data_IF_676814609742
#
_entry.id   IF_676814609742
#
_cell.length_a   1.000
_cell.length_b   1.000
_cell.length_c   1.000
_cell.angle_alpha   90.00
_cell.angle_beta   90.00
_cell.angle_gamma   90.00
#
_symmetry.space_group_name_H-M   'P 1'
#
loop_
_entity.id
_entity.type
_entity.pdbx_description
1 polymer ?
#
# COMPACT_ATOMS: atom_id res chain seq x y z
N UNK A 1 -18.37 -0.21 -6.00
CA UNK A 1 -19.54 -1.33 -5.00
C UNK A 1 -18.69 -1.12 -3.96
N UNK A 2 -19.43 -0.67 -2.67
CA UNK A 2 -17.95 -0.33 -1.34
C UNK A 2 -17.83 -2.02 -0.61
N UNK A 3 -16.79 -1.98 -0.53
CA UNK A 3 -16.31 -4.05 0.65
C UNK A 3 -17.80 -4.16 1.60
N UNK A 4 -18.10 -4.90 1.68
CA UNK A 4 -19.21 -5.70 2.67
C UNK A 4 -18.60 -5.11 3.99
N UNK A 5 -17.40 -5.55 4.12
CA UNK A 5 -16.52 -5.16 5.63
C UNK A 5 -16.94 -3.73 6.02
N UNK A 6 -16.85 -2.89 4.68
CA UNK A 6 -17.21 -1.08 5.21
C UNK A 6 -18.52 -0.93 5.99
N UNK A 7 -19.23 -1.88 5.26
CA UNK A 7 -21.05 -1.88 5.55
C UNK A 7 -20.74 -2.44 7.19
N UNK A 8 -20.04 -3.81 7.54
CA UNK A 8 -20.14 -4.03 8.94
C UNK A 8 -19.27 -3.15 9.51
N UNK A 9 -19.08 -2.63 9.91
CA UNK A 9 -18.32 -1.24 10.35
C UNK A 9 -18.64 -0.19 11.03
N UNK A 10 -19.99 -0.10 10.21
CA UNK A 10 -20.96 1.24 10.54
C UNK A 10 -22.23 0.26 11.03
N UNK A 11 -22.21 -1.07 11.44
CA UNK A 11 -23.56 -1.61 11.35
C UNK A 11 -23.93 -2.15 12.54
N UNK A 12 -23.12 -1.96 13.88
CA UNK A 12 -23.52 -1.86 15.29
C UNK A 12 -24.19 -0.48 16.01
N UNK A 13 -23.60 0.52 15.03
CA UNK A 13 -24.21 1.90 15.25
C UNK A 13 -25.53 2.23 14.45
N UNK A 14 -25.75 2.15 13.33
CA UNK A 14 -26.94 1.49 12.84
C UNK A 14 -27.73 0.28 13.44
N UNK A 15 -27.34 -0.39 14.20
CA UNK A 15 -28.55 -1.18 14.64
C UNK A 15 -29.00 -0.56 16.18
N UNK A 16 -28.52 0.62 16.67
CA UNK A 16 -28.63 0.69 17.86
C UNK A 16 -27.72 0.37 19.20
N UNK A 17 -27.15 -0.53 18.59
CA UNK A 17 -25.86 -1.52 19.92
C UNK A 17 -24.66 -0.53 20.38
N UNK A 18 -23.78 0.00 20.01
CA UNK A 18 -23.29 0.68 19.83
C UNK A 18 -23.85 2.70 19.62
N UNK A 19 -23.29 3.49 20.35
CA UNK A 19 -24.06 4.93 20.15
C UNK A 19 -22.91 5.02 19.44
N UNK A 20 -23.47 6.35 18.64
CA UNK A 20 -23.01 6.78 16.98
C UNK A 20 -21.90 8.52 18.24
N UNK A 21 -21.05 8.26 17.49
CA UNK A 21 -20.23 9.47 17.81
C UNK A 21 -20.98 10.78 17.38
N UNK A 22 -21.05 11.76 18.44
CA UNK A 22 -22.10 12.70 19.10
C UNK A 22 -21.17 13.74 17.95
N UNK A 23 -21.65 14.82 17.64
CA UNK A 23 -21.45 16.53 17.60
C UNK A 23 -20.47 16.78 18.41
N UNK A 24 -19.22 17.57 17.69
CA UNK A 24 -18.31 18.03 18.06
C UNK A 24 -17.07 17.07 18.65
N UNK A 25 -17.63 15.95 18.30
CA UNK A 25 -16.23 14.86 18.72
C UNK A 25 -15.46 14.51 17.46
N UNK A 26 -14.39 13.84 17.85
CA UNK A 26 -13.22 13.79 16.64
C UNK A 26 -13.09 11.99 16.30
N UNK A 27 -13.95 11.90 15.45
CA UNK A 27 -13.09 10.32 14.98
C UNK A 27 -11.95 10.38 14.15
N UNK A 28 -11.32 9.28 14.43
CA UNK A 28 -10.00 8.25 13.56
C UNK A 28 -10.55 7.60 12.81
N UNK A 29 -10.62 7.16 11.82
CA UNK A 29 -11.23 6.29 10.25
C UNK A 29 -9.74 5.57 9.59
N UNK A 30 -9.38 4.17 10.14
CA UNK A 30 -7.81 4.11 9.81
C UNK A 30 -8.21 3.19 8.96
N UNK A 31 -7.57 3.02 7.13
CA UNK A 31 -7.68 1.86 6.63
C UNK A 31 -9.24 2.07 5.63
N UNK A 32 -9.49 3.84 5.86
CA UNK A 32 -10.47 4.39 5.67
C UNK A 32 -10.69 3.67 3.85
N UNK A 33 -12.01 3.66 3.34
CA UNK A 33 -12.23 3.54 1.91
C UNK A 33 -13.66 4.04 1.53
N UNK A 34 -13.45 4.61 0.43
CA UNK A 34 -14.57 5.56 0.50
C UNK A 34 -16.38 4.63 0.03
N UNK A 35 -17.25 5.12 -0.27
CA UNK A 35 -18.97 4.32 -0.14
C UNK A 35 -19.57 4.18 0.97
N UNK A 36 -18.39 4.55 2.44
CA UNK A 36 -19.54 4.48 3.50
C UNK A 36 -20.94 5.49 3.29
N UNK A 37 -22.13 5.43 4.40
CA UNK A 37 -23.16 6.18 4.54
C UNK A 37 -22.95 6.37 6.20
N UNK A 38 -23.17 7.21 7.00
CA UNK A 38 -23.09 7.53 8.17
C UNK A 38 -24.27 6.95 8.49
N UNK A 39 -24.64 6.39 9.81
CA UNK A 39 -25.38 5.96 10.34
C UNK A 39 -26.36 7.43 11.33
N UNK A 40 -27.45 7.26 11.02
CA UNK A 40 -28.41 8.25 11.90
C UNK A 40 -27.72 8.36 13.44
N UNK A 41 -27.41 9.66 13.80
CA UNK A 41 -26.96 10.44 15.02
C UNK A 41 -25.42 10.38 14.81
N UNK A 42 -24.86 9.88 13.93
CA UNK A 42 -23.00 9.82 13.78
C UNK A 42 -22.99 11.83 13.08
N UNK A 43 -22.64 12.37 14.19
CA UNK A 43 -22.38 13.62 14.00
C UNK A 43 -21.19 14.21 14.24
N UNK A 44 -20.07 13.21 14.45
CA UNK A 44 -18.76 13.91 14.51
C UNK A 44 -17.79 13.62 13.23
N UNK A 45 -16.91 14.88 13.43
CA UNK A 45 -15.81 14.88 12.15
C UNK A 45 -14.85 13.64 12.24
N UNK A 46 -14.78 13.30 10.92
CA UNK A 46 -14.55 11.91 10.39
C UNK A 46 -13.02 11.98 9.34
N UNK A 47 -11.71 12.05 10.30
CA UNK A 47 -10.40 11.91 9.97
C UNK A 47 -10.06 10.46 9.29
N UNK A 48 -10.40 10.74 7.81
CA UNK A 48 -9.60 9.70 7.01
C UNK A 48 -8.21 9.39 7.20
N UNK A 49 -7.91 7.78 6.76
CA UNK A 49 -6.48 7.84 7.08
C UNK A 49 -6.37 6.83 5.83
N UNK A 50 -5.71 6.99 4.73
CA UNK A 50 -5.76 6.13 3.66
C UNK A 50 -4.34 5.94 2.80
N UNK A 51 -3.32 5.15 2.95
CA UNK A 51 -1.57 5.34 2.57
C UNK A 51 -2.00 5.01 1.06
N UNK A 52 -2.97 4.11 0.36
CA UNK A 52 -3.01 3.69 -1.28
C UNK A 52 -3.75 5.11 -1.73
N UNK A 53 -2.76 4.94 -2.71
CA UNK A 53 -3.31 6.25 -3.83
C UNK A 53 -5.02 6.33 -4.51
N UNK A 54 -4.86 4.87 -4.80
CA UNK A 54 -6.03 5.05 -5.33
C UNK A 54 -7.94 5.40 -4.73
N UNK A 55 -7.38 4.28 -3.47
CA UNK A 55 -8.31 4.50 -2.22
C UNK A 55 -8.65 6.14 -1.50
N UNK A 56 -7.10 6.66 -1.58
CA UNK A 56 -6.98 7.90 -1.26
C UNK A 56 -8.17 8.97 -1.89
N UNK A 57 -7.91 9.06 -3.11
CA UNK A 57 -8.33 9.18 -4.54
C UNK A 57 -9.58 8.92 -4.59
N UNK A 58 -10.46 7.86 -4.18
CA UNK A 58 -11.63 7.74 -4.05
C UNK A 58 -12.46 8.33 -3.03
N UNK A 59 -11.81 8.60 -1.77
CA UNK A 59 -11.86 9.40 -0.79
C UNK A 59 -12.13 10.61 -0.60
N UNK A 60 -10.95 11.51 -1.85
CA UNK A 60 -11.21 12.98 -1.99
C UNK A 60 -12.08 13.21 -2.56
N UNK A 61 -12.58 12.26 -4.38
CA UNK A 61 -13.60 12.29 -4.99
C UNK A 61 -15.17 12.13 -4.11
N UNK A 62 -15.05 11.42 -2.97
CA UNK A 62 -16.52 11.43 -2.22
C UNK A 62 -16.54 12.57 -1.34
N UNK A 63 -15.37 13.43 -1.29
CA UNK A 63 -15.01 14.58 0.23
C UNK A 63 -15.14 14.43 1.21
N UNK A 64 -14.34 13.33 1.66
CA UNK A 64 -13.77 12.92 2.74
C UNK A 64 -12.71 14.31 2.93
N UNK A 65 -12.53 14.16 4.32
CA UNK A 65 -11.09 14.93 4.25
C UNK A 65 -10.15 13.52 4.94
N UNK A 66 -9.31 13.67 4.03
CA UNK A 66 -8.41 12.19 4.22
C UNK A 66 -7.07 12.56 3.95
N UNK A 67 -6.11 12.21 5.08
CA UNK A 67 -4.55 11.84 4.59
C UNK A 67 -3.74 10.55 4.59
N UNK A 68 -2.73 10.33 4.13
CA UNK A 68 -1.91 9.24 3.75
C UNK A 68 -1.88 8.79 5.66
N UNK A 69 -1.24 9.46 5.99
CA UNK A 69 -0.68 9.12 7.60
C UNK A 69 -1.84 9.61 8.77
N UNK A 70 -2.31 9.20 9.68
CA UNK A 70 -2.57 9.88 11.05
C UNK A 70 -1.78 11.04 11.42
N UNK A 71 -2.68 12.02 11.79
CA UNK A 71 -2.14 12.99 12.35
C UNK A 71 -2.97 13.25 13.52
N UNK A 72 -2.51 14.14 14.58
CA UNK A 72 -2.85 14.36 15.69
C UNK A 72 -3.27 13.64 17.06
N UNK A 73 -3.90 13.84 18.38
CA UNK A 73 -3.79 12.60 19.16
C UNK A 73 -5.23 13.52 19.52
N UNK A 74 -6.00 12.73 21.09
CA UNK A 74 -7.26 12.86 21.52
C UNK A 74 -8.56 13.01 21.32
N UNK A 75 -8.28 11.54 20.27
CA UNK A 75 -9.68 11.31 19.31
C UNK A 75 -10.48 10.49 20.20
N UNK A 76 -11.62 10.70 20.19
CA UNK A 76 -12.94 10.48 20.90
C UNK A 76 -13.79 8.85 20.71
N UNK A 77 -13.32 9.05 19.16
CA UNK A 77 -13.55 6.95 18.80
C UNK A 77 -12.16 7.00 17.84
N UNK A 78 -12.11 5.71 17.41
CA UNK A 78 -11.54 5.36 16.26
C UNK A 78 -12.65 3.99 15.62
N UNK A 79 -12.47 3.83 14.11
CA UNK A 79 -13.01 3.03 12.88
C UNK A 79 -11.56 2.48 12.50
N UNK A 80 -11.76 1.29 12.42
CA UNK A 80 -10.36 0.56 11.75
C UNK A 80 -10.79 -0.44 10.87
N UNK A 81 -11.10 -0.39 9.85
CA UNK A 81 -11.56 -1.12 8.61
C UNK A 81 -9.81 -2.10 8.14
N UNK A 82 -10.07 -3.60 8.24
CA UNK A 82 -9.28 -4.51 8.22
C UNK A 82 -9.13 -4.49 6.42
N UNK A 83 -7.55 -4.77 6.14
CA UNK A 83 -7.18 -4.86 4.73
C UNK A 83 -6.83 -6.69 4.77
N UNK A 84 -5.96 -7.29 3.62
CA UNK A 84 -5.95 -8.39 3.57
C UNK A 84 -4.55 -8.82 4.51
N UNK A 85 -3.61 -7.91 5.12
CA UNK A 85 -2.73 -7.83 5.32
C UNK A 85 -2.54 -7.68 7.05
N UNK A 86 -2.22 -8.84 7.63
CA UNK A 86 -2.30 -8.70 9.34
C UNK A 86 -1.73 -7.82 9.79
N UNK A 87 -0.25 -7.81 9.58
CA UNK A 87 0.62 -6.48 10.32
C UNK A 87 0.69 -5.87 9.90
N UNK A 88 -0.39 -4.94 8.77
CA UNK A 88 -1.07 -4.11 8.98
C UNK A 88 -2.26 -3.41 9.21
N UNK A 89 -3.45 -4.80 9.97
CA UNK A 89 -4.21 -4.28 10.69
C UNK A 89 -3.74 -4.32 11.97
N UNK A 90 -2.60 -5.15 12.46
CA UNK A 90 -2.58 -4.54 14.01
C UNK A 90 -1.93 -3.53 14.22
N UNK A 91 -0.79 -3.17 13.51
CA UNK A 91 -0.48 -1.55 13.39
C UNK A 91 -1.64 -0.57 13.15
N UNK A 92 -2.72 -0.64 12.30
CA UNK A 92 -3.71 0.06 12.83
C UNK A 92 -4.70 -0.11 14.23
N UNK A 93 -4.54 -0.88 14.46
CA UNK A 93 -5.12 -0.72 16.11
C UNK A 93 -4.10 -0.21 16.95
N UNK A 94 -2.66 -0.88 17.14
CA UNK A 94 -1.96 0.11 17.37
C UNK A 94 -2.15 1.56 17.59
N UNK A 95 -1.59 2.15 16.39
CA UNK A 95 -2.36 3.76 16.00
C UNK A 95 -3.54 4.23 16.31
N UNK A 96 -4.72 3.29 16.21
CA UNK A 96 -5.79 4.14 16.92
C UNK A 96 -5.50 3.68 18.53
N UNK A 97 -4.96 3.45 19.13
CA UNK A 97 -5.06 3.26 20.59
C UNK A 97 -3.67 4.18 20.93
N UNK A 98 -2.90 4.39 20.28
CA UNK A 98 -2.04 5.90 20.40
C UNK A 98 -2.92 7.32 20.30
N UNK A 99 -3.58 7.30 19.48
CA UNK A 99 -4.06 8.94 19.44
C UNK A 99 -5.28 8.91 19.68
N UNK A 100 -6.06 7.92 20.79
CA UNK A 100 -7.24 7.86 21.07
C UNK A 100 -6.96 8.13 22.75
N UNK A 101 -8.06 9.11 23.15
CA UNK A 101 -8.01 9.34 24.47
C UNK A 101 -8.20 8.05 25.42
N UNK A 102 -8.08 7.87 26.76
CA UNK A 102 -8.86 6.77 27.83
C UNK A 102 -9.68 7.02 27.16
N UNK A 103 -10.92 5.87 27.19
CA UNK A 103 -12.23 5.74 27.32
C UNK A 103 -12.82 5.84 26.14
N UNK A 104 -12.02 6.33 24.95
CA UNK A 104 -12.46 6.15 23.57
C UNK A 104 -13.27 5.29 23.14
N UNK A 105 -13.79 4.93 22.16
CA UNK A 105 -14.49 3.30 21.28
C UNK A 105 -13.19 3.65 20.42
N UNK A 106 -12.84 2.10 20.76
CA UNK A 106 -11.81 1.40 19.06
C UNK A 106 -13.15 0.19 18.70
N UNK A 107 -13.85 0.81 17.27
CA UNK A 107 -14.39 -0.52 16.21
C UNK A 107 -13.81 -0.90 15.28
N UNK A 108 -13.54 -2.24 15.32
CA UNK A 108 -12.57 -3.13 14.04
C UNK A 108 -13.92 -3.58 13.11
N UNK A 109 -13.42 -3.13 11.83
CA UNK A 109 -14.58 -4.85 11.58
C UNK A 109 -13.77 -5.00 10.23
N UNK A 110 -13.95 -5.97 9.93
CA UNK A 110 -13.21 -7.19 8.47
C UNK A 110 -14.05 -8.41 8.01
N UNK A 111 -13.57 -8.81 6.39
CA UNK A 111 -14.15 -9.96 6.40
C UNK A 111 -13.38 -10.97 6.88
N UNK A 112 -13.67 -11.95 6.64
CA UNK A 112 -13.06 -13.60 7.08
C UNK A 112 -11.77 -13.55 6.45
N UNK A 113 -11.86 -13.26 5.08
CA UNK A 113 -10.00 -13.56 3.89
C UNK A 113 -9.43 -12.16 4.54
N UNK A 114 -10.21 -11.24 5.51
CA UNK A 114 -8.96 -10.40 6.35
C UNK A 114 -8.24 -10.35 7.37
N UNK A 115 -8.92 -11.98 7.63
CA UNK A 115 -8.48 -12.35 8.81
C UNK A 115 -8.82 -11.92 10.39
N UNK A 116 -10.01 -11.71 10.15
CA UNK A 116 -10.57 -10.54 11.22
C UNK A 116 -11.42 -11.45 12.25
N UNK A 117 -11.36 -12.95 12.60
CA UNK A 117 -11.25 -13.98 13.83
C UNK A 117 -10.20 -13.60 14.15
N UNK A 118 -8.64 -14.08 13.83
CA UNK A 118 -7.56 -14.49 14.66
C UNK A 118 -6.94 -13.19 15.30
N UNK A 119 -7.83 -12.01 14.55
CA UNK A 119 -7.05 -10.68 14.97
C UNK A 119 -8.11 -10.40 16.21
N UNK A 120 -9.70 -10.18 16.22
CA UNK A 120 -10.46 -10.19 17.46
C UNK A 120 -9.92 -11.20 18.70
N UNK A 121 -9.82 -12.82 17.99
CA UNK A 121 -8.57 -13.75 19.30
C UNK A 121 -7.38 -12.87 19.81
N UNK A 122 -6.67 -12.54 18.89
CA UNK A 122 -5.24 -11.72 19.81
C UNK A 122 -5.58 -10.36 20.47
N UNK A 123 -7.13 -9.70 20.21
CA UNK A 123 -6.86 -8.43 21.22
C UNK A 123 -7.76 -8.84 22.63
N UNK A 124 -8.43 -10.04 22.21
CA UNK A 124 -9.48 -10.74 23.66
C UNK A 124 -8.57 -10.94 24.52
N UNK A 125 -7.15 -11.27 24.22
CA UNK A 125 -5.89 -11.57 25.13
C UNK A 125 -6.10 -10.87 26.01
N UNK A 126 -5.63 -9.49 25.64
CA UNK A 126 -5.33 -8.06 26.72
C UNK A 126 -6.98 -7.86 27.67
N UNK A 127 -7.89 -8.63 27.90
CA UNK A 127 -8.71 -8.98 28.96
C UNK A 127 -9.93 -7.24 28.84
N UNK A 128 -9.97 -6.67 27.73
CA UNK A 128 -10.50 -5.16 27.97
C UNK A 128 -11.86 -5.89 27.55
N UNK A 129 -12.94 -4.62 28.32
CA UNK A 129 -14.57 -5.32 27.77
C UNK A 129 -14.93 -4.29 26.39
N UNK A 130 -15.70 -5.21 26.25
CA UNK A 130 -16.13 -5.03 24.17
C UNK A 130 -16.44 -6.17 23.85
N UNK A 131 -17.60 -6.01 22.79
CA UNK A 131 -18.31 -6.86 22.15
C UNK A 131 -18.18 -7.09 20.57
N UNK A 132 -18.70 -7.81 20.04
CA UNK A 132 -18.97 -7.93 18.51
C UNK A 132 -20.28 -8.22 17.56
N UNK A 133 -20.21 -8.08 16.61
CA UNK A 133 -21.29 -8.48 15.86
C UNK A 133 -21.19 -8.88 14.16
N UNK A 134 -21.32 -10.04 14.22
CA UNK A 134 -21.29 -10.38 12.50
C UNK A 134 -22.35 -9.89 11.47
N UNK A 135 -22.25 -9.72 10.21
CA UNK A 135 -22.87 -8.94 9.40
C UNK A 135 -22.24 -8.93 8.29
N UNK A 136 -23.29 -9.28 6.96
CA UNK A 136 -22.59 -9.09 6.20
C UNK A 136 -21.40 -9.94 5.48
N UNK A 137 -21.01 -11.20 5.79
CA UNK A 137 -19.90 -11.77 5.72
C UNK A 137 -18.69 -11.53 6.33
N UNK A 138 -18.73 -10.40 6.87
CA UNK A 138 -17.79 -9.80 8.31
C UNK A 138 -18.36 -10.05 9.56
N UNK A 139 -16.96 -9.28 10.17
CA UNK A 139 -17.46 -9.26 11.60
C UNK A 139 -16.85 -7.90 12.39
N UNK A 140 -17.55 -7.10 12.47
CA UNK A 140 -17.00 -5.63 13.65
C UNK A 140 -17.38 -6.40 14.95
N UNK A 141 -16.18 -5.95 15.81
CA UNK A 141 -15.57 -5.93 17.02
C UNK A 141 -15.22 -4.83 17.96
N UNK A 142 -15.34 -4.42 19.12
CA UNK A 142 -15.08 -2.86 19.75
C UNK A 142 -15.13 -3.00 21.18
N UNK A 143 -14.20 -2.09 21.44
CA UNK A 143 -13.70 -1.87 23.31
C UNK A 143 -13.65 -0.72 23.45
N UNK A 144 -13.26 -0.27 24.34
CA UNK A 144 -12.92 0.88 24.93
C UNK A 144 -11.72 0.73 25.01
N UNK A 145 -11.40 1.42 25.06
CA UNK A 145 -9.31 2.28 24.92
C UNK A 145 -8.98 1.98 26.60
N UNK A 146 -8.40 1.41 27.08
CA UNK A 146 -7.73 1.20 28.37
C UNK A 146 -7.01 2.40 28.74
N UNK A 147 -6.52 2.78 30.18
CA UNK A 147 -5.72 3.83 30.74
C UNK A 147 -4.06 3.73 29.84
N UNK A 148 -3.56 2.40 30.23
CA UNK A 148 -2.70 1.96 29.58
C UNK A 148 -2.42 1.23 28.00
N UNK A 149 -2.21 1.61 27.67
CA UNK A 149 -1.72 0.67 25.99
C UNK A 149 -0.72 0.48 25.73
N UNK A 150 0.41 0.54 26.48
CA UNK A 150 2.01 0.57 26.18
C UNK A 150 2.37 -0.95 26.14
N UNK A 151 1.53 -2.26 26.37
CA UNK A 151 1.88 -3.14 26.14
C UNK A 151 1.04 -3.70 24.93
N UNK A 152 -0.03 -3.27 24.56
CA UNK A 152 -0.65 -3.82 23.55
C UNK A 152 -0.02 -2.73 22.39
N UNK A 153 0.52 -1.79 22.29
CA UNK A 153 1.28 -0.84 21.37
C UNK A 153 2.34 -1.62 20.99
N UNK A 154 3.34 -2.06 21.74
CA UNK A 154 4.75 -2.70 21.74
C UNK A 154 4.38 -3.85 21.14
N UNK A 155 3.07 -4.53 21.32
CA UNK A 155 2.48 -5.88 20.31
C UNK A 155 2.35 -5.78 19.70
N UNK A 156 1.56 -4.92 18.57
CA UNK A 156 0.73 -4.53 17.92
C UNK A 156 1.54 -3.87 16.54
N UNK A 157 2.34 -3.05 17.02
CA UNK A 157 2.81 -1.88 16.15
C UNK A 157 3.91 -2.27 15.65
N UNK A 158 3.66 -1.83 13.76
CA UNK A 158 4.53 -2.53 12.73
C UNK A 158 6.30 -2.35 13.63
N UNK A 159 7.19 -3.28 13.11
CA UNK A 159 8.02 -3.11 13.33
C UNK A 159 9.27 -2.84 12.23
N UNK A 160 9.94 -1.82 11.65
CA UNK A 160 10.83 -1.71 10.54
C UNK A 160 11.31 -2.88 11.02
N UNK A 161 12.07 -3.68 9.43
CA UNK A 161 13.03 -5.17 9.55
C UNK A 161 14.40 -4.17 8.35
N UNK A 162 15.41 -4.98 8.63
CA UNK A 162 16.28 -4.32 7.81
C UNK A 162 16.17 -5.72 6.78
N UNK A 163 16.41 -5.42 5.34
CA UNK A 163 16.86 -6.40 4.21
C UNK A 163 17.72 -6.66 4.00
N UNK A 164 18.71 -7.80 3.66
CA UNK A 164 20.04 -7.86 3.18
C UNK A 164 21.04 -6.92 4.25
N UNK A 165 20.58 -6.24 5.51
CA UNK A 165 21.43 -5.34 6.12
C UNK A 165 21.46 -4.01 5.47
N UNK A 166 20.69 -3.94 3.86
CA UNK A 166 21.16 -2.19 3.29
C UNK A 166 19.56 -1.73 3.70
N UNK A 167 18.63 -2.14 3.51
CA UNK A 167 17.32 -1.50 3.37
C UNK A 167 16.24 -1.95 4.36
N UNK A 168 15.86 -0.65 4.50
CA UNK A 168 14.34 -0.37 5.60
C UNK A 168 13.12 -0.53 4.89
N UNK A 169 12.48 -1.82 5.77
CA UNK A 169 11.33 -2.17 4.94
C UNK A 169 10.21 -2.85 6.42
N UNK A 170 8.78 -2.45 6.44
CA UNK A 170 7.97 -3.16 7.02
C UNK A 170 7.16 -3.79 6.63
N UNK A 171 6.30 -4.69 7.82
CA UNK A 171 5.12 -5.03 7.35
C UNK A 171 3.95 -4.12 6.98
N UNK A 172 3.42 -5.06 5.83
CA UNK A 172 2.46 -3.98 4.74
C UNK A 172 2.98 -3.77 3.31
N UNK A 173 4.17 -3.72 3.74
CA UNK A 173 5.03 -3.49 2.04
C UNK A 173 4.65 -4.67 1.57
N UNK A 174 5.05 -4.58 0.11
CA UNK A 174 5.30 -5.55 -0.79
C UNK A 174 6.85 -6.47 -0.38
N UNK A 175 7.36 -7.91 -0.25
CA UNK A 175 8.36 -8.24 0.11
C UNK A 175 9.40 -7.56 1.31
N UNK A 176 8.20 -7.43 2.51
CA UNK A 176 9.20 -6.62 3.52
C UNK A 176 10.10 -7.48 4.13
N UNK A 177 10.13 -8.30 4.23
CA UNK A 177 10.94 -9.37 4.92
C UNK A 177 12.30 -9.97 4.18
N UNK A 178 12.35 -9.85 2.95
CA UNK A 178 13.49 -10.47 2.20
C UNK A 178 13.39 -9.73 0.91
N UNK A 179 14.69 -9.82 0.03
CA UNK A 179 14.39 -9.14 -1.65
C UNK A 179 13.31 -9.66 -2.26
N UNK A 180 12.66 -9.39 -3.02
CA UNK A 180 12.32 -10.12 -4.18
C UNK A 180 12.56 -11.27 -5.03
N UNK A 181 12.62 -12.15 -5.61
CA UNK A 181 13.17 -12.85 -5.74
C UNK A 181 12.96 -12.62 -7.49
N UNK A 182 12.25 -12.24 -8.24
CA UNK A 182 11.87 -10.96 -9.33
C UNK A 182 12.85 -9.76 -9.57
N UNK A 183 12.16 -9.31 -8.27
CA UNK A 183 13.36 -8.24 -8.68
C UNK A 183 14.95 -8.51 -8.57
N UNK A 184 15.18 -9.37 -7.74
CA UNK A 184 16.18 -9.75 -7.70
C UNK A 184 17.00 -10.11 -9.28
N UNK A 185 16.34 -10.84 -9.77
CA UNK A 185 16.44 -11.46 -11.20
C UNK A 185 16.37 -10.11 -12.23
N UNK A 186 15.49 -8.92 -12.37
CA UNK A 186 15.39 -8.03 -13.10
C UNK A 186 16.61 -7.37 -12.79
N UNK A 187 17.25 -6.82 -11.38
CA UNK A 187 18.40 -6.74 -10.90
C UNK A 187 19.64 -6.90 -11.90
N UNK A 188 19.41 -8.28 -11.58
CA UNK A 188 21.17 -8.90 -12.25
C UNK A 188 21.21 -8.78 -14.10
N UNK A 189 19.93 -8.13 -14.30
CA UNK A 189 20.33 -7.46 -15.84
C UNK A 189 19.94 -6.27 -16.31
N UNK A 190 19.86 -5.03 -14.89
CA UNK A 190 19.78 -3.67 -14.91
C UNK A 190 21.41 -3.66 -16.32
N UNK A 191 21.10 -2.58 -17.11
CA UNK A 191 22.25 -1.85 -18.05
C UNK A 191 23.08 -0.89 -16.98
N UNK A 192 24.56 -1.58 -17.59
CA UNK A 192 25.78 -0.91 -16.78
C UNK A 192 26.31 0.34 -17.37
N UNK A 193 25.67 0.59 -18.61
CA UNK A 193 26.41 1.69 -19.67
C UNK A 193 25.21 2.99 -19.28
N UNK A 194 24.31 2.91 -18.67
CA UNK A 194 22.99 4.09 -18.81
C UNK A 194 23.35 5.38 -18.51
N UNK A 195 23.60 6.13 -19.16
CA UNK A 195 23.55 7.46 -18.66
C UNK A 195 22.19 8.49 -18.79
N UNK A 196 21.14 7.98 -18.94
CA UNK A 196 19.68 8.65 -19.27
C UNK A 196 19.12 9.02 -17.77
N UNK A 197 18.07 9.20 -18.12
CA UNK A 197 16.88 9.48 -17.02
C UNK A 197 15.64 8.66 -16.83
N UNK A 198 15.84 7.45 -15.52
CA UNK A 198 15.00 5.89 -15.58
C UNK A 198 14.13 6.86 -14.45
N UNK A 199 12.83 5.78 -14.84
CA UNK A 199 11.90 5.82 -13.60
C UNK A 199 11.48 4.74 -13.10
N UNK A 200 11.10 3.85 -11.85
CA UNK A 200 10.86 2.70 -11.21
C UNK A 200 9.22 3.14 -10.81
N UNK A 201 8.59 1.89 -11.16
CA UNK A 201 7.12 1.90 -11.89
C UNK A 201 6.62 0.90 -10.86
N UNK A 202 5.98 1.35 -9.66
CA UNK A 202 5.91 0.28 -8.93
C UNK A 202 7.14 0.32 -7.80
N UNK A 203 7.48 1.21 -7.31
CA UNK A 203 9.01 1.51 -6.33
C UNK A 203 9.13 0.60 -5.60
N UNK A 204 8.03 0.55 -4.48
CA UNK A 204 7.96 -0.53 -3.13
C UNK A 204 8.90 0.39 -2.56
N UNK A 205 9.45 -0.39 -1.81
CA UNK A 205 10.83 0.12 -0.84
C UNK A 205 12.12 0.55 -1.56
N UNK A 206 12.31 0.83 -3.22
CA UNK A 206 13.46 0.88 -4.00
C UNK A 206 13.91 0.39 -3.82
N UNK A 207 13.89 -0.84 -3.82
CA UNK A 207 15.36 -1.60 -4.07
C UNK A 207 16.06 -1.58 -5.85
N UNK A 208 14.74 -1.97 -6.33
CA UNK A 208 15.31 -1.73 -8.19
C UNK A 208 15.82 -0.66 -8.74
N UNK A 209 15.25 0.38 -7.89
CA UNK A 209 16.35 2.13 -7.82
C UNK A 209 17.20 1.90 -7.27
N UNK A 210 17.18 1.67 -5.99
CA UNK A 210 19.28 0.86 -5.75
C UNK A 210 19.77 0.82 -6.82
N UNK A 211 19.40 -0.84 -7.12
CA UNK A 211 20.30 -1.34 -7.64
C UNK A 211 20.83 -0.62 -9.11
N UNK A 212 19.72 0.14 -9.79
CA UNK A 212 19.88 0.54 -10.87
C UNK A 212 20.81 1.88 -10.77
N UNK A 213 20.89 2.31 -9.90
CA UNK A 213 22.07 3.88 -9.06
C UNK A 213 22.60 2.95 -8.82
N UNK A 214 23.11 1.69 -8.25
CA UNK A 214 24.61 1.06 -8.22
C UNK A 214 25.14 0.70 -9.45
N UNK A 215 24.40 0.15 -10.65
CA UNK A 215 24.80 -0.60 -11.83
C UNK A 215 25.24 0.80 -12.91
N UNK A 216 24.59 1.66 -12.67
CA UNK A 216 24.33 2.82 -13.86
C UNK A 216 25.21 3.97 -13.45
N UNK A 217 26.23 4.00 -12.36
CA UNK A 217 26.66 5.48 -11.68
C UNK A 217 26.63 6.23 -12.29
N UNK A 218 26.61 6.58 -14.05
CA UNK A 218 26.56 7.95 -15.05
C UNK A 218 24.69 8.30 -15.13
N UNK A 219 23.69 7.65 -14.34
CA UNK A 219 22.67 7.71 -14.87
C UNK A 219 22.34 9.53 -14.37
N UNK A 220 21.68 10.18 -15.39
CA UNK A 220 21.08 11.64 -15.01
C UNK A 220 20.48 11.70 -13.66
N UNK A 221 19.29 10.66 -13.23
CA UNK A 221 17.86 10.78 -12.51
C UNK A 221 17.42 9.60 -12.53
N UNK A 222 16.85 9.22 -11.34
CA UNK A 222 15.61 8.38 -11.36
C UNK A 222 14.17 8.80 -10.50
N UNK A 223 13.43 8.49 -11.28
CA UNK A 223 11.94 8.87 -10.58
C UNK A 223 11.20 7.56 -9.83
N UNK A 224 11.00 7.60 -8.40
CA UNK A 224 9.85 6.43 -7.95
C UNK A 224 8.59 6.65 -8.10
N UNK A 225 7.76 6.26 -8.75
CA UNK A 225 6.36 6.35 -8.84
C UNK A 225 5.85 4.61 -7.83
N UNK A 226 5.23 5.09 -6.90
CA UNK A 226 4.28 4.13 -5.88
C UNK A 226 2.80 4.68 -5.19
N UNK A 227 2.68 3.69 -5.03
CA UNK A 227 0.53 3.95 -5.06
C UNK A 227 0.68 3.88 -3.45
N UNK A 228 1.60 3.13 -2.78
CA UNK A 228 1.45 3.30 -1.31
C UNK A 228 2.30 4.70 -0.78
N UNK A 229 1.55 5.12 0.30
CA UNK A 229 2.86 6.31 0.66
C UNK A 229 3.74 5.86 1.63
N UNK A 230 3.19 4.81 2.36
CA UNK A 230 4.16 3.97 3.12
C UNK A 230 5.69 3.38 2.42
N UNK A 231 5.21 3.06 1.38
CA UNK A 231 6.41 2.31 0.56
C UNK A 231 7.26 3.19 0.23
N UNK A 232 6.63 4.24 -0.57
CA UNK A 232 7.36 5.25 -0.90
C UNK A 232 8.41 6.55 -0.03
N UNK A 233 7.99 6.43 1.39
CA UNK A 233 8.59 7.01 1.96
C UNK A 233 9.86 6.14 2.62
N UNK A 234 9.48 4.59 2.70
CA UNK A 234 10.48 3.49 2.91
C UNK A 234 11.97 3.76 1.74
N UNK A 235 11.27 3.36 0.55
CA UNK A 235 12.25 4.04 -1.03
C UNK A 235 13.03 5.58 -0.66
N UNK A 236 12.47 6.10 -0.23
CA UNK A 236 13.25 7.88 0.25
C UNK A 236 14.29 7.48 0.93
N UNK A 237 13.79 6.67 2.05
CA UNK A 237 14.59 6.61 3.22
C UNK A 237 16.43 5.94 2.19
N UNK A 238 15.64 4.36 1.58
CA UNK A 238 16.48 3.80 1.11
C UNK A 238 17.34 4.14 0.40
N UNK A 239 17.11 5.11 -0.65
CA UNK A 239 17.83 5.84 -1.80
C UNK A 239 18.97 6.62 -1.07
N UNK A 240 18.61 7.20 0.09
CA UNK A 240 18.96 8.36 1.05
C UNK A 240 20.74 7.73 1.65
N UNK A 241 20.20 6.31 1.76
CA UNK A 241 21.13 5.64 2.67
C UNK A 241 21.93 4.89 1.91
N UNK A 242 21.67 4.28 0.68
CA UNK A 242 22.39 3.46 -0.18
C UNK A 242 22.84 4.22 -1.68
N UNK A 243 22.35 5.30 -1.63
CA UNK A 243 22.43 5.69 -3.09
C UNK A 243 22.49 7.13 -3.01
N UNK A 244 22.86 8.07 -2.06
CA UNK A 244 23.00 9.27 -1.41
C UNK A 244 23.47 10.44 -2.85
N UNK A 245 24.37 9.85 -3.60
CA UNK A 245 24.93 10.67 -4.48
C UNK A 245 23.72 10.88 -6.14
N UNK A 246 22.64 9.91 -6.19
CA UNK A 246 21.66 10.06 -7.09
C UNK A 246 20.84 10.74 -7.18
N UNK A 247 20.54 11.74 -8.34
CA UNK A 247 19.20 12.39 -8.61
C UNK A 247 17.79 11.69 -8.51
N UNK A 248 17.47 11.52 -6.88
CA UNK A 248 15.91 11.05 -7.07
C UNK A 248 14.52 11.48 -6.83
N UNK A 249 13.51 11.10 -7.76
CA UNK A 249 12.59 11.96 -6.92
C UNK A 249 11.82 10.93 -6.64
N UNK A 250 10.44 11.78 -5.72
CA UNK A 250 9.35 10.63 -5.33
C UNK A 250 7.74 10.96 -6.02
N UNK A 251 7.19 9.98 -6.16
CA UNK A 251 5.87 10.33 -6.66
C UNK A 251 4.95 9.60 -5.83
N UNK A 252 3.91 9.95 -5.14
CA UNK A 252 2.94 9.10 -4.68
C UNK A 252 1.78 8.95 -5.47
N UNK A 253 1.74 7.92 -6.61
CA UNK A 253 1.03 7.95 -7.92
C UNK A 253 0.61 6.54 -8.18
N UNK A 254 -1.09 6.86 -9.02
CA UNK A 254 -1.72 6.10 -9.02
C UNK A 254 -1.35 6.10 -10.50
N UNK A 255 -0.48 5.02 -10.86
CA UNK A 255 0.01 4.54 -12.73
C UNK A 255 -0.96 4.28 -13.35
N UNK A 256 -2.26 3.90 -12.70
CA UNK A 256 -3.29 2.79 -13.86
C UNK A 256 -4.09 4.38 -13.98
N UNK A 257 -4.67 5.38 -13.07
CA UNK A 257 -5.18 6.43 -13.24
C UNK A 257 -4.79 7.88 -13.46
N UNK A 258 -3.41 7.82 -12.88
CA UNK A 258 -2.75 9.23 -13.18
C UNK A 258 -1.63 9.43 -14.50
N UNK A 259 -1.80 10.27 -14.41
CA UNK A 259 -0.16 10.53 -16.06
C UNK A 259 0.30 11.05 -15.33
N UNK A 260 2.29 10.31 -16.28
CA UNK A 260 3.04 10.91 -15.33
C UNK A 260 3.67 12.54 -16.57
N UNK A 261 3.99 13.04 -15.68
CA UNK A 261 4.52 14.71 -16.46
C UNK A 261 5.76 14.62 -16.98
N UNK A 262 6.76 14.06 -17.17
CA UNK A 262 7.76 13.44 -17.35
C UNK A 262 7.93 12.40 -18.48
N UNK A 263 8.67 12.19 -19.28
CA UNK A 263 9.02 11.17 -20.29
C UNK A 263 10.91 10.14 -19.85
N UNK A 264 10.66 9.75 -20.00
CA UNK A 264 11.91 8.49 -19.67
C UNK A 264 12.57 7.86 -20.59
N UNK A 265 13.97 7.50 -20.56
CA UNK A 265 15.14 7.00 -21.33
C UNK A 265 14.93 5.67 -20.94
N UNK A 266 14.49 5.04 -19.48
CA UNK A 266 14.66 3.50 -18.90
C UNK A 266 13.37 3.72 -18.25
N UNK A 267 12.53 3.15 -18.25
CA UNK A 267 11.48 2.71 -16.90
C UNK A 267 11.62 1.42 -16.77
N UNK A 268 12.06 0.95 -15.39
CA UNK A 268 11.93 -0.60 -14.90
C UNK A 268 10.88 -0.59 -14.11
N UNK A 269 10.50 -2.07 -13.58
CA UNK A 269 9.41 -2.40 -13.24
C UNK A 269 9.18 -3.66 -12.55
N UNK A 270 8.69 -3.95 -11.07
CA UNK A 270 7.68 -5.49 -10.88
C UNK A 270 6.60 -5.15 -10.54
N UNK A 271 5.81 -4.94 -11.72
CA UNK A 271 3.92 -5.09 -11.55
C UNK A 271 3.60 -6.06 -10.36
N UNK A 272 2.73 -5.63 -9.68
CA UNK A 272 2.10 -6.45 -8.36
C UNK A 272 1.44 -7.42 -9.18
N UNK A 273 1.26 -8.62 -8.66
CA UNK A 273 0.58 -9.90 -9.25
C UNK A 273 0.21 -10.46 -7.48
N UNK A 274 -0.87 -10.52 -7.79
CA UNK A 274 -1.49 -11.54 -6.32
C UNK A 274 -1.55 -13.00 -6.13
N UNK A 275 -0.80 -13.53 -5.51
CA UNK A 275 -0.68 -15.18 -5.36
C UNK A 275 -2.46 -15.54 -4.45
N UNK A 276 -3.41 -15.69 -5.00
CA UNK A 276 -4.84 -15.61 -5.13
C UNK A 276 -5.71 -15.79 -5.97
N UNK A 277 -6.01 -17.09 -6.65
CA UNK A 277 -7.00 -17.28 -7.31
C UNK A 277 -7.34 -16.30 -8.90
N UNK A 278 -7.12 -15.19 -8.59
CA UNK A 278 -6.71 -14.24 -9.89
C UNK A 278 -5.86 -13.27 -9.85
N UNK A 279 -4.45 -13.77 -10.18
CA UNK A 279 -3.50 -12.53 -10.77
C UNK A 279 -4.42 -11.90 -11.13
N UNK A 280 -3.95 -10.08 -11.25
CA UNK A 280 -5.00 -9.20 -11.80
C UNK A 280 -4.05 -8.85 -12.91
N UNK A 281 -3.76 -10.20 -14.10
CA UNK A 281 -2.87 -9.24 -15.06
C UNK A 281 -3.80 -8.43 -15.60
N UNK A 282 -4.51 -7.56 -15.26
CA UNK A 282 -5.45 -6.22 -15.52
C UNK A 282 -4.57 -4.89 -15.39
N UNK A 283 -4.21 -5.27 -14.05
CA UNK A 283 -2.69 -4.15 -13.26
C UNK A 283 -1.67 -3.66 -13.62
N UNK A 284 -1.33 -5.02 -14.19
CA UNK A 284 0.31 -5.22 -14.83
C UNK A 284 -0.25 -4.64 -15.99
N UNK A 285 -0.71 -5.06 -17.07
CA UNK A 285 -1.24 -4.74 -18.20
C UNK A 285 -1.24 -3.12 -18.37
N UNK A 286 -2.23 -2.18 -17.14
CA UNK A 286 -2.62 -1.01 -16.91
C UNK A 286 -1.09 -0.35 -16.55
N UNK A 287 -0.46 -0.89 -15.94
CA UNK A 287 1.25 -0.04 -16.12
C UNK A 287 2.24 -0.58 -17.14
N UNK A 288 2.31 -1.60 -18.12
CA UNK A 288 2.93 -1.85 -19.46
C UNK A 288 2.26 -0.71 -20.22
N UNK A 289 0.94 -0.54 -20.34
CA UNK A 289 0.59 0.55 -20.92
C UNK A 289 0.86 2.13 -20.45
N UNK A 290 0.58 2.38 -19.22
CA UNK A 290 1.55 3.74 -18.63
C UNK A 290 2.91 3.86 -18.66
N UNK A 291 3.88 2.64 -19.10
CA UNK A 291 5.37 3.11 -19.56
C UNK A 291 5.34 3.41 -21.01
N UNK A 292 4.57 2.65 -21.69
CA UNK A 292 4.81 3.13 -23.08
C UNK A 292 4.40 4.50 -23.52
N UNK A 293 3.42 4.87 -22.79
CA UNK A 293 2.92 6.28 -22.13
C UNK A 293 4.12 7.32 -22.32
N UNK A 294 4.83 7.07 -21.04
CA UNK A 294 5.92 7.34 -20.12
C UNK A 294 7.00 7.52 -21.31
N UNK A 295 7.34 6.65 -21.83
CA UNK A 295 8.78 7.11 -22.33
C UNK A 295 9.00 7.51 -22.95
N UNK A 296 10.05 8.33 -23.71
CA UNK A 296 10.77 8.88 -24.96
C UNK A 296 10.86 8.06 -26.44
N UNK A 297 11.22 8.72 -27.37
CA UNK A 297 11.28 7.54 -28.35
C UNK A 297 12.40 7.40 -28.22
N UNK A 298 12.60 5.68 -28.60
CA UNK A 298 13.49 4.72 -28.82
C UNK A 298 14.04 4.74 -27.09
N UNK A 299 13.26 5.08 -26.49
CA UNK A 299 13.47 4.98 -24.78
C UNK A 299 12.63 2.89 -24.37
N UNK A 300 13.39 2.78 -23.46
CA UNK A 300 12.90 1.36 -22.85
C UNK A 300 12.21 1.14 -22.09
N UNK A 301 11.50 0.11 -21.72
CA UNK A 301 11.22 -0.95 -20.25
C UNK A 301 11.39 -1.97 -19.94
N UNK A 302 11.92 -2.18 -19.14
CA UNK A 302 12.18 -3.93 -18.26
C UNK A 302 11.48 -4.20 -17.32
N UNK A 303 10.72 -5.47 -17.28
CA UNK A 303 10.06 -5.41 -16.52
C UNK A 303 10.52 -6.97 -16.21
N UNK A 304 10.02 -7.70 -14.77
CA UNK A 304 10.20 -9.34 -14.45
C UNK A 304 8.13 -8.85 -14.35
N UNK A 305 8.09 -10.34 -14.18
CA UNK A 305 7.08 -10.87 -14.27
C UNK A 305 7.06 -12.69 -13.97
N UNK A 306 6.02 -13.24 -13.24
CA UNK A 306 5.77 -14.37 -13.09
C UNK A 306 5.36 -15.52 -14.69
N UNK A 307 6.07 -16.39 -14.62
CA UNK A 307 6.50 -16.69 -16.03
C UNK A 307 4.71 -17.34 -16.61
N UNK A 308 3.26 -17.80 -15.77
CA UNK A 308 2.14 -17.48 -16.75
C UNK A 308 1.46 -16.36 -16.56
N UNK A 309 2.31 -15.16 -16.64
CA UNK A 309 1.16 -13.51 -16.94
C UNK A 309 1.58 -13.45 -18.32
N UNK A 310 0.91 -13.23 -19.09
CA UNK A 310 0.59 -13.47 -20.75
C UNK A 310 1.27 -12.03 -21.18
N UNK A 311 2.10 -11.10 -20.41
CA UNK A 311 2.82 -9.49 -21.04
C UNK A 311 3.25 -9.72 -21.89
N UNK A 312 3.78 -10.23 -22.29
CA UNK A 312 4.16 -10.58 -24.08
C UNK A 312 2.85 -9.65 -24.90
N UNK A 313 1.75 -10.39 -24.75
CA UNK A 313 1.10 -9.65 -26.01
C UNK A 313 0.71 -7.78 -25.56
N UNK A 314 0.81 -7.58 -24.21
CA UNK A 314 0.38 -6.21 -24.02
C UNK A 314 1.53 -5.30 -24.59
N UNK A 315 2.84 -6.20 -24.36
CA UNK A 315 3.92 -5.23 -24.98
C UNK A 315 4.28 -4.99 -26.42
N UNK A 316 3.60 -6.36 -27.11
CA UNK A 316 3.53 -6.54 -28.84
C UNK A 316 2.55 -5.35 -29.35
N UNK A 317 1.53 -5.14 -28.82
CA UNK A 317 0.24 -3.55 -28.52
C UNK A 317 1.14 -2.81 -28.50
N UNK A 318 1.50 -2.18 -27.54
CA UNK A 318 2.21 -0.82 -26.95
C UNK A 318 3.31 -0.75 -27.13
N UNK A 319 4.25 -1.39 -28.13
CA UNK A 319 5.40 -1.27 -28.02
C UNK A 319 6.03 -1.74 -29.93
N UNK A 320 6.92 -1.35 -30.20
CA UNK A 320 7.08 -1.29 -31.84
C UNK A 320 8.32 -2.15 -31.53
N UNK A 321 8.93 -2.84 -30.86
CA UNK A 321 10.20 -3.87 -30.57
C UNK A 321 10.00 -4.30 -28.91
N UNK A 322 9.68 -5.93 -28.88
CA UNK A 322 9.67 -6.40 -27.40
C UNK A 322 10.43 -7.18 -27.54
N UNK A 323 10.99 -8.32 -26.10
CA UNK A 323 11.48 -10.23 -25.89
C UNK A 323 11.85 -10.28 -25.09
N UNK A 324 12.63 -11.25 -24.34
CA UNK A 324 12.54 -11.59 -23.19
C UNK A 324 14.36 -11.49 -22.84
N UNK A 325 14.72 -11.14 -21.92
CA UNK A 325 16.42 -11.03 -21.68
C UNK A 325 16.75 -12.45 -21.24
N UNK A 326 15.60 -12.94 -20.06
CA UNK A 326 16.03 -14.41 -19.73
C UNK A 326 14.95 -14.39 -18.83
N UNK A 327 14.96 -16.13 -18.59
CA UNK A 327 13.73 -16.90 -17.49
C UNK A 327 14.35 -18.13 -16.50
N UNK A 328 13.99 -17.80 -15.41
CA UNK A 328 13.90 -18.79 -14.88
C UNK A 328 12.63 -19.89 -14.26
N UNK A 329 12.71 -21.09 -13.63
CA UNK A 329 11.63 -21.53 -13.42
C UNK A 329 10.38 -20.84 -12.70
N UNK A 330 10.40 -19.74 -12.41
CA UNK A 330 10.08 -18.93 -11.70
C UNK A 330 8.87 -17.46 -12.43
N UNK A 331 9.90 -17.10 -13.03
CA UNK A 331 10.09 -15.20 -13.15
C UNK A 331 10.36 -15.35 -14.41
N UNK A 332 10.17 -14.39 -15.72
CA UNK A 332 11.12 -13.70 -16.98
C UNK A 332 11.25 -12.51 -16.49
N UNK A 333 12.27 -12.47 -17.32
CA UNK A 333 12.53 -10.60 -17.78
C UNK A 333 12.16 -10.34 -19.00
N UNK A 334 11.29 -9.32 -19.30
CA UNK A 334 10.87 -9.13 -20.25
C UNK A 334 11.25 -7.29 -20.85
N UNK A 335 11.05 -7.17 -22.17
CA UNK A 335 12.28 -5.65 -22.66
C UNK A 335 11.10 -5.42 -23.51
N UNK A 336 10.97 -4.15 -23.62
CA UNK A 336 9.92 -3.59 -25.13
C UNK A 336 10.61 -1.96 -25.03
N UNK A 337 10.50 -1.51 -26.62
CA UNK A 337 11.20 -0.47 -27.04
C UNK A 337 9.84 0.85 -28.11
N UNK A 338 10.02 1.74 -27.64
CA UNK A 338 9.12 3.12 -28.17
C UNK A 338 9.97 3.47 -29.37
#
# INVERSE_FOLDING_TARGET
MSRDALKTLFHPFATGIVDPPGEGGRVLFLGAEAGYRLPEGFAASLSAVQPLKSLHRALQGAGAEVAPVAAGEGYDAALVLCGKHKGENEDRIAEALKRTRAGALVMVAGGKEDGILPLRKKIGKFGWEGDSLPKYHGVAFWFTRPEDVSEAVAKLAKVPVRVDGLFEAAPGMFSHDRVDAGSELLASRLPSDFTGHAADFGAGWGYLSVKLAEAAPKLKGIDLFEADYTALEAARANMAANAPSTPARFYWHDLTAEETRDKYDLIVMNPPFHEGHAAEPALGAAMIKAAAKALKHGGRVMLVANRGLPYEQVLAENFKESGETCRNARFKVLWAKR
#
